data_IF_354524498519
#
_entry.id   IF_354524498519
#
_cell.length_a   1.000
_cell.length_b   1.000
_cell.length_c   1.000
_cell.angle_alpha   90.00
_cell.angle_beta   90.00
_cell.angle_gamma   90.00
#
_symmetry.space_group_name_H-M   'P 1'
#
loop_
_entity.id
_entity.type
_entity.pdbx_description
1 polymer ?
#
# COMPACT_ATOMS: atom_id res chain seq x y z
N UNK A 1 -26.05 3.47 6.37
CA UNK A 1 -24.34 3.60 5.70
C UNK A 1 -23.97 2.27 5.92
N UNK A 2 -23.71 1.62 5.24
CA UNK A 2 -23.02 0.75 5.18
C UNK A 2 -21.68 1.20 5.20
N UNK A 3 -20.34 0.53 7.02
CA UNK A 3 -19.40 0.77 6.99
C UNK A 3 -18.75 0.11 5.39
N UNK A 4 -17.59 1.25 4.53
CA UNK A 4 -17.50 0.96 3.93
C UNK A 4 -16.13 0.12 4.46
N UNK A 5 -15.41 -0.91 4.05
CA UNK A 5 -14.63 -1.27 4.76
C UNK A 5 -13.01 -1.04 4.21
N UNK A 6 -12.23 -1.10 5.15
CA UNK A 6 -10.74 -0.54 5.10
C UNK A 6 -10.41 -2.10 4.81
N UNK A 7 -9.63 -2.07 3.07
CA UNK A 7 -8.93 -2.96 3.27
C UNK A 7 -7.43 -2.56 3.14
N UNK A 8 -6.90 -3.78 3.25
CA UNK A 8 -5.60 -3.69 3.58
C UNK A 8 -4.68 -4.73 2.47
N UNK A 9 -3.79 -4.15 1.76
CA UNK A 9 -2.80 -5.40 0.57
C UNK A 9 -1.22 -4.53 1.16
N UNK A 10 -0.52 -5.86 1.43
CA UNK A 10 0.68 -5.51 1.26
C UNK A 10 1.41 -5.81 -0.27
N UNK A 11 2.04 -4.54 -0.70
CA UNK A 11 2.61 -4.62 -2.25
C UNK A 11 3.99 -5.13 -1.66
N UNK A 12 4.58 -5.44 -3.24
CA UNK A 12 6.28 -6.05 -3.18
C UNK A 12 6.53 -4.45 -3.59
N UNK A 13 6.26 -2.84 -3.45
CA UNK A 13 6.94 -1.88 -3.30
C UNK A 13 8.12 -1.86 -2.18
N UNK A 14 9.22 -1.33 -3.05
CA UNK A 14 10.16 -0.75 -2.16
C UNK A 14 10.60 0.56 -1.69
N UNK A 15 10.61 0.73 -0.42
CA UNK A 15 11.13 1.88 0.27
C UNK A 15 12.62 2.11 -0.12
N UNK A 16 13.22 3.05 -0.41
CA UNK A 16 14.55 3.21 -0.71
C UNK A 16 14.90 4.94 0.37
N UNK A 17 15.98 4.64 0.91
CA UNK A 17 16.43 6.17 1.32
C UNK A 17 16.97 6.51 0.88
N UNK A 18 17.11 8.23 1.00
CA UNK A 18 17.68 8.91 0.21
C UNK A 18 19.30 9.64 0.94
N UNK A 19 20.22 9.97 0.45
CA UNK A 19 21.09 10.67 1.29
C UNK A 19 20.78 12.00 1.97
N UNK A 20 19.90 12.41 1.53
CA UNK A 20 19.43 13.79 1.89
C UNK A 20 18.24 14.06 3.01
N UNK A 21 18.18 13.96 3.96
CA UNK A 21 17.44 13.85 4.67
C UNK A 21 16.61 12.42 5.13
N UNK A 22 15.42 12.37 5.69
CA UNK A 22 15.00 11.42 5.73
C UNK A 22 13.80 11.49 4.73
N UNK A 23 13.75 10.73 3.01
CA UNK A 23 13.46 10.99 1.89
C UNK A 23 13.52 9.52 1.94
N UNK A 24 12.21 9.38 1.94
CA UNK A 24 11.77 7.60 0.89
C UNK A 24 10.92 7.72 -0.13
N UNK A 25 11.53 6.76 -0.92
CA UNK A 25 10.85 6.56 -2.42
C UNK A 25 10.16 5.23 -2.83
N UNK A 26 9.29 4.87 -3.73
CA UNK A 26 9.29 3.86 -4.07
C UNK A 26 7.78 3.77 -4.73
N UNK A 27 7.61 2.45 -4.85
CA UNK A 27 6.31 1.93 -5.64
C UNK A 27 5.39 1.63 -4.52
N UNK A 28 4.31 2.63 -4.44
CA UNK A 28 2.71 1.99 -3.28
C UNK A 28 2.28 0.96 -3.92
N UNK A 29 1.88 0.98 -4.93
CA UNK A 29 1.45 -0.13 -6.21
C UNK A 29 1.50 -0.82 -7.48
N UNK A 30 1.67 -1.50 -8.11
CA UNK A 30 2.52 -1.92 -9.11
C UNK A 30 1.13 -2.30 -10.05
N UNK A 31 1.53 -2.26 -11.16
CA UNK A 31 0.20 -2.33 -11.82
C UNK A 31 1.02 -3.92 -12.87
N UNK A 32 -0.69 -4.19 -13.76
CA UNK A 32 0.19 -5.63 -14.67
C UNK A 32 0.33 -6.42 -13.54
N UNK A 33 0.27 -6.21 -12.33
CA UNK A 33 0.46 -7.82 -11.18
C UNK A 33 -0.81 -7.73 -10.44
N UNK A 34 -0.71 -8.99 -10.42
CA UNK A 34 -1.71 -9.84 -9.31
C UNK A 34 -1.40 -10.15 -8.29
N UNK A 35 -2.39 -10.14 -7.03
CA UNK A 35 -2.23 -10.78 -5.96
C UNK A 35 -1.71 -12.16 -6.03
N UNK A 36 -1.23 -12.39 -4.63
CA UNK A 36 -1.27 -14.06 -4.40
C UNK A 36 -2.28 -14.35 -4.16
N UNK A 37 -3.51 -15.31 -3.88
CA UNK A 37 -4.30 -16.12 -3.96
C UNK A 37 -5.25 -15.76 -2.56
N UNK A 38 -6.18 -14.75 -2.73
CA UNK A 38 -6.96 -13.90 -1.65
C UNK A 38 -7.98 -15.12 -1.36
N UNK A 39 -8.36 -14.70 0.23
CA UNK A 39 -9.50 -15.33 0.67
C UNK A 39 -10.80 -14.68 1.18
N UNK A 40 -11.77 -14.89 0.52
CA UNK A 40 -12.85 -14.13 1.26
C UNK A 40 -13.59 -15.22 1.52
N UNK A 41 -14.48 -15.28 2.46
CA UNK A 41 -15.47 -16.08 3.44
C UNK A 41 -16.10 -17.14 2.58
N UNK A 42 -16.10 -17.66 0.87
CA UNK A 42 -16.37 -18.39 0.33
C UNK A 42 -15.69 -18.98 -0.70
N UNK A 43 -14.66 -17.96 -1.36
CA UNK A 43 -14.13 -18.70 -2.19
C UNK A 43 -12.68 -17.80 -2.61
N UNK A 44 -11.28 -18.90 -3.12
CA UNK A 44 -10.41 -17.96 -3.12
C UNK A 44 -10.17 -17.04 -4.47
N UNK A 45 -9.54 -16.10 -4.62
CA UNK A 45 -9.16 -15.03 -5.90
C UNK A 45 -8.14 -14.34 -5.64
N UNK A 46 -7.36 -13.77 -7.03
CA UNK A 46 -6.59 -12.93 -7.50
C UNK A 46 -7.17 -11.95 -7.70
N UNK A 47 -6.69 -10.59 -6.93
CA UNK A 47 -6.93 -9.21 -7.24
C UNK A 47 -6.07 -8.47 -7.76
N UNK A 48 -6.27 -7.60 -8.99
CA UNK A 48 -5.17 -6.24 -9.38
C UNK A 48 -5.62 -5.43 -9.08
N UNK A 49 -4.76 -4.14 -8.94
CA UNK A 49 -5.58 -2.72 -9.24
C UNK A 49 -5.21 -1.91 -10.37
N UNK A 50 -6.47 -1.50 -11.19
CA UNK A 50 -5.99 -1.15 -12.26
C UNK A 50 -5.26 0.57 -12.29
N UNK A 51 -4.88 0.53 -13.52
CA UNK A 51 -3.90 1.80 -13.37
C UNK A 51 -5.05 3.30 -13.62
N UNK A 52 -4.61 3.93 -12.41
CA UNK A 52 -5.57 5.15 -12.06
C UNK A 52 -6.37 4.82 -11.22
N UNK A 53 -7.12 4.02 -10.58
CA UNK A 53 -7.96 3.31 -9.54
C UNK A 53 -7.67 3.92 -8.34
N UNK A 54 -6.66 4.27 -7.70
CA UNK A 54 -6.28 4.60 -6.57
C UNK A 54 -6.74 6.71 -6.36
N UNK A 55 -7.13 6.90 -5.89
CA UNK A 55 -7.28 8.27 -5.26
C UNK A 55 -7.36 8.81 -3.81
N UNK A 56 -6.17 9.61 -3.98
CA UNK A 56 -5.66 10.35 -2.58
C UNK A 56 -6.01 11.54 -2.30
N UNK A 57 -6.24 12.00 -1.46
CA UNK A 57 -6.97 12.80 -0.77
C UNK A 57 -5.61 14.00 0.13
N UNK A 58 -5.97 14.92 0.50
CA UNK A 58 -5.08 15.43 1.43
C UNK A 58 -5.23 14.50 2.64
N UNK A 59 -6.10 14.33 3.32
CA UNK A 59 -6.34 13.22 4.09
C UNK A 59 -5.49 12.20 3.81
N UNK A 60 -4.80 11.59 2.87
CA UNK A 60 -4.30 10.13 2.76
C UNK A 60 -2.84 10.64 3.69
N UNK A 61 -2.30 9.56 4.40
CA UNK A 61 -0.98 9.61 5.46
C UNK A 61 -0.28 8.68 5.43
N UNK A 62 0.34 8.49 5.80
CA UNK A 62 1.78 7.29 5.77
C UNK A 62 2.08 7.31 6.98
N UNK A 63 1.89 5.95 7.20
CA UNK A 63 1.71 4.94 9.01
C UNK A 63 3.09 4.21 9.21
N UNK A 64 3.43 3.90 10.38
CA UNK A 64 3.84 2.33 10.54
C UNK A 64 2.87 1.47 11.00
N UNK A 65 2.83 0.20 10.33
CA UNK A 65 1.87 -0.82 10.73
C UNK A 65 0.82 -0.72 10.59
N UNK A 66 -0.04 -0.05 9.92
CA UNK A 66 -1.33 0.84 10.16
C UNK A 66 -2.02 1.32 11.17
N UNK A 67 -0.89 1.68 12.13
CA UNK A 67 -1.61 2.31 13.64
C UNK A 67 -1.63 3.72 13.16
N UNK A 68 -3.18 3.95 13.16
CA UNK A 68 -4.34 5.23 12.85
C UNK A 68 -4.08 5.99 14.60
N UNK A 69 -3.57 5.21 15.61
CA UNK A 69 -3.73 6.11 16.58
C UNK A 69 -2.44 6.61 17.00
N UNK A 70 -0.88 6.31 16.05
CA UNK A 70 0.11 7.12 15.89
C UNK A 70 0.54 8.62 15.34
N UNK A 71 1.32 9.06 15.25
CA UNK A 71 1.56 10.24 15.02
C UNK A 71 2.20 10.01 13.18
N UNK A 72 1.38 10.48 12.15
CA UNK A 72 1.65 10.30 10.86
C UNK A 72 3.13 10.01 10.67
N UNK A 73 3.70 9.75 9.89
CA UNK A 73 5.16 9.82 9.28
C UNK A 73 5.04 11.02 7.97
N UNK A 74 4.14 11.20 7.35
CA UNK A 74 3.87 11.81 6.53
C UNK A 74 2.83 12.33 5.82
N UNK A 75 2.12 13.51 5.21
CA UNK A 75 0.56 13.65 4.89
C UNK A 75 0.92 14.40 3.63
N UNK A 76 -0.59 14.02 2.81
CA UNK A 76 -0.19 14.86 1.39
C UNK A 76 -0.96 16.15 2.19
N UNK A 77 -1.79 16.91 2.64
CA UNK A 77 -2.16 17.75 3.21
C UNK A 77 -0.90 18.45 3.49
N UNK A 78 0.03 17.84 3.99
CA UNK A 78 1.26 18.77 4.74
C UNK A 78 2.65 18.72 3.22
N UNK A 79 2.38 18.47 2.29
CA UNK A 79 3.54 18.06 1.08
C UNK A 79 4.29 17.15 1.50
N UNK A 80 4.11 16.95 2.51
CA UNK A 80 5.81 15.44 3.05
C UNK A 80 5.28 14.52 2.18
N UNK A 81 3.66 14.00 2.22
CA UNK A 81 3.89 12.46 0.94
C UNK A 81 2.92 12.76 -0.19
N UNK A 82 3.37 12.37 -1.29
CA UNK A 82 3.45 13.06 -2.64
C UNK A 82 3.18 11.35 -3.40
N UNK A 83 1.90 11.22 -4.22
CA UNK A 83 1.78 10.30 -5.12
C UNK A 83 2.04 10.70 -6.72
N UNK A 84 2.18 9.74 -7.36
CA UNK A 84 2.79 9.95 -8.88
C UNK A 84 2.01 9.14 -9.55
N UNK A 85 1.03 8.66 -10.12
CA UNK A 85 1.04 7.61 -11.60
C UNK A 85 1.92 7.49 -12.23
N UNK A 86 2.28 6.39 -12.57
CA UNK A 86 3.28 5.91 -13.68
C UNK A 86 2.78 4.90 -14.38
N UNK A 87 3.15 4.56 -15.65
CA UNK A 87 2.79 3.30 -16.30
C UNK A 87 2.67 1.72 -15.44
N UNK A 88 3.95 1.69 -14.59
CA UNK A 88 4.16 0.86 -14.01
C UNK A 88 3.75 0.79 -12.27
N UNK A 89 3.07 1.47 -12.18
CA UNK A 89 2.41 1.42 -10.81
C UNK A 89 1.92 2.47 -10.12
N UNK A 90 1.61 2.78 -9.10
CA UNK A 90 1.46 4.41 -7.95
C UNK A 90 3.03 4.29 -7.71
N UNK A 91 3.66 5.73 -7.84
CA UNK A 91 4.98 5.62 -7.12
C UNK A 91 4.56 6.63 -6.31
N UNK A 92 5.14 6.76 -4.72
CA UNK A 92 5.11 7.48 -3.43
C UNK A 92 6.65 8.19 -3.19
N UNK A 93 6.45 9.71 -2.57
CA UNK A 93 7.86 9.88 -1.95
C UNK A 93 6.85 10.39 -0.33
N UNK A 94 8.17 10.24 0.37
CA UNK A 94 7.51 10.63 1.55
C UNK A 94 9.10 11.72 2.27
N UNK A 95 8.89 12.54 2.79
CA UNK A 95 9.66 13.47 3.95
C UNK A 95 9.19 13.10 5.17
N UNK A 96 10.02 12.67 5.80
CA UNK A 96 9.74 12.09 6.97
C UNK A 96 10.31 13.08 7.91
N UNK A 97 9.99 13.31 9.40
CA UNK A 97 10.42 13.98 10.56
C UNK A 97 11.93 13.76 10.74
N UNK A 98 13.08 14.53 11.13
CA UNK A 98 14.32 14.49 11.34
C UNK A 98 14.25 13.12 12.31
N UNK A 99 13.14 13.30 13.83
CA UNK A 99 13.43 12.97 15.02
C UNK A 99 12.85 11.11 14.59
N UNK A 100 12.54 11.05 13.05
CA UNK A 100 11.98 9.54 13.00
C UNK A 100 13.50 8.62 12.52
N UNK A 101 14.35 8.87 12.75
CA UNK A 101 15.77 7.77 12.13
C UNK A 101 15.48 6.62 13.24
N UNK A 102 14.87 6.02 13.61
CA UNK A 102 14.57 4.52 14.18
C UNK A 102 14.26 4.04 13.38
N UNK A 103 13.16 4.62 12.32
CA UNK A 103 12.95 3.55 10.47
C UNK A 103 13.80 3.14 9.49
N UNK A 104 15.06 4.75 9.82
CA UNK A 104 16.48 4.51 8.52
C UNK A 104 16.83 2.92 9.63
N UNK A 105 17.33 3.63 10.71
CA UNK A 105 18.28 2.25 11.80
C UNK A 105 17.63 1.07 11.47
N UNK A 106 16.38 1.21 11.79
CA UNK A 106 15.45 -0.67 11.36
C UNK A 106 15.67 -1.08 10.28
N UNK A 107 15.27 -0.01 9.23
CA UNK A 107 15.75 -0.45 7.66
C UNK A 107 17.27 -0.81 7.35
N UNK A 108 18.13 -0.16 8.04
CA UNK A 108 19.99 -0.49 7.98
C UNK A 108 20.09 -1.80 8.72
N UNK A 109 19.37 -2.50 9.70
CA UNK A 109 19.43 -3.30 10.29
C UNK A 109 18.93 -4.82 9.87
N UNK A 110 18.03 -4.58 9.47
CA UNK A 110 16.62 -5.34 8.41
C UNK A 110 15.81 -5.27 9.79
N UNK A 111 15.76 -5.11 10.48
CA UNK A 111 14.24 -5.24 11.57
C UNK A 111 12.72 -4.54 10.45
N UNK A 112 13.36 -4.00 9.35
CA UNK A 112 12.85 -3.58 8.40
C UNK A 112 12.70 -3.96 6.54
N UNK A 113 12.71 -4.46 6.27
CA UNK A 113 12.90 -4.89 5.27
C UNK A 113 12.72 -3.64 3.90
N UNK A 114 11.66 -2.91 3.89
CA UNK A 114 11.30 -1.67 3.04
C UNK A 114 10.02 -1.88 2.44
N UNK A 115 9.67 -3.30 2.73
CA UNK A 115 7.99 -3.25 2.44
C UNK A 115 6.85 -2.80 3.19
N UNK A 116 5.61 -2.34 2.05
CA UNK A 116 4.98 -0.69 2.19
C UNK A 116 3.87 -1.99 2.43
N UNK A 117 2.66 -1.29 2.61
CA UNK A 117 1.30 -1.80 2.71
C UNK A 117 0.50 -0.36 2.49
N UNK A 118 -0.94 -0.88 1.60
CA UNK A 118 -1.66 0.37 1.16
C UNK A 118 -2.90 -0.37 2.13
N UNK A 119 -3.41 0.67 2.72
CA UNK A 119 -4.73 1.00 3.69
C UNK A 119 -6.04 1.83 2.49
N UNK A 120 -6.97 0.88 1.63
CA UNK A 120 -8.01 2.23 0.62
C UNK A 120 -9.87 1.02 0.68
N UNK A 121 -10.61 1.92 0.64
CA UNK A 121 -12.02 1.64 0.15
C UNK A 121 -12.11 1.16 -0.84
N UNK A 122 -12.54 0.41 -1.51
CA UNK A 122 -13.30 -0.03 -2.81
C UNK A 122 -14.71 1.06 -3.13
N UNK A 123 -14.80 1.48 -4.32
CA UNK A 123 -15.44 2.23 -4.62
C UNK A 123 -16.46 1.84 -6.08
N UNK A 124 -15.78 0.65 -6.67
CA UNK A 124 -15.67 0.23 -7.74
C UNK A 124 -15.07 -0.96 -8.38
N UNK A 125 -15.16 -2.09 -8.37
CA UNK A 125 -14.23 -2.91 -9.23
C UNK A 125 -15.46 -4.27 -10.25
N UNK A 126 -14.49 -5.13 -10.94
CA UNK A 126 -15.19 -5.77 -11.73
C UNK A 126 -14.72 -7.54 -11.37
N UNK A 127 -15.42 -8.33 -11.56
CA UNK A 127 -15.48 -9.69 -11.06
C UNK A 127 -15.65 -10.66 -12.27
N UNK A 128 -14.33 -11.51 -12.83
CA UNK A 128 -14.05 -12.65 -13.35
C UNK A 128 -14.37 -13.92 -12.37
N UNK A 129 -15.24 -14.39 -12.51
CA UNK A 129 -15.37 -15.97 -11.90
C UNK A 129 -14.82 -17.08 -13.12
N UNK A 130 -13.78 -17.39 -12.35
CA UNK A 130 -13.33 -18.96 -12.91
C UNK A 130 -13.56 -20.53 -12.14
N UNK A 131 -13.54 -21.50 -12.76
CA UNK A 131 -13.95 -22.48 -12.25
C UNK A 131 -12.66 -22.89 -10.66
N UNK A 132 -12.04 -22.37 -10.73
CA UNK A 132 -11.22 -22.42 -9.69
C UNK A 132 -11.01 -21.23 -8.41
N UNK A 133 -10.74 -20.40 -9.35
CA UNK A 133 -10.18 -19.20 -8.70
C UNK A 133 -10.93 -17.76 -9.38
N UNK A 134 -11.47 -16.87 -8.93
CA UNK A 134 -11.78 -15.27 -9.61
C UNK A 134 -10.97 -14.57 -9.67
N UNK A 135 -11.18 -13.57 -10.30
CA UNK A 135 -10.10 -12.37 -10.61
C UNK A 135 -10.89 -11.32 -10.16
N UNK A 136 -10.67 -10.48 -9.12
CA UNK A 136 -11.05 -9.20 -9.15
C UNK A 136 -10.47 -7.88 -9.79
N UNK A 137 -10.83 -7.26 -10.06
CA UNK A 137 -10.12 -5.80 -10.89
C UNK A 137 -10.64 -4.89 -10.06
N UNK A 138 -9.78 -3.97 -8.91
CA UNK A 138 -10.37 -2.67 -8.41
C UNK A 138 -10.13 -1.73 -9.56
N UNK A 139 -10.93 -0.79 -10.02
CA UNK A 139 -11.08 0.05 -10.94
C UNK A 139 -11.21 1.36 -10.06
N UNK A 140 -11.96 1.71 -9.39
CA UNK A 140 -12.03 2.78 -8.16
C UNK A 140 -12.06 2.36 -6.71
N UNK A 141 -11.26 3.38 -6.30
CA UNK A 141 -10.63 3.66 -4.60
C UNK A 141 -10.31 4.74 -4.11
N UNK A 142 -11.05 4.54 -3.07
CA UNK A 142 -10.18 5.83 -1.91
C UNK A 142 -8.50 5.24 -1.35
N UNK A 143 -7.52 5.44 -1.39
CA UNK A 143 -6.64 5.32 -0.63
C UNK A 143 -6.52 6.30 0.53
N UNK A 144 -6.67 5.40 1.68
CA UNK A 144 -6.70 6.41 2.61
C UNK A 144 -4.77 6.19 3.51
N UNK A 145 -4.38 5.54 2.85
CA UNK A 145 -3.19 5.37 3.66
C UNK A 145 -2.21 4.45 3.11
N UNK A 146 -0.45 5.10 3.20
CA UNK A 146 0.30 4.17 2.79
C UNK A 146 0.73 3.73 4.17
N UNK A 147 1.24 2.48 4.49
CA UNK A 147 2.32 1.89 5.83
C UNK A 147 3.64 1.45 5.07
N UNK A 148 4.55 1.78 6.63
CA UNK A 148 5.71 0.97 6.63
C UNK A 148 5.32 -0.43 7.34
N UNK A 149 6.03 -1.84 6.90
CA UNK A 149 5.54 -2.80 7.60
C UNK A 149 6.59 -3.33 7.17
N UNK A 150 6.65 -4.23 9.00
CA UNK A 150 7.41 -5.61 9.37
C UNK A 150 7.20 -6.65 8.07
N UNK A 151 8.05 -7.65 7.11
CA UNK A 151 7.77 -8.42 6.63
C UNK A 151 7.17 -9.73 7.19
N UNK A 152 6.01 -9.97 6.23
CA UNK A 152 5.48 -11.05 7.11
C UNK A 152 4.07 -10.96 8.17
N UNK A 153 4.05 -9.52 8.64
CA UNK A 153 3.22 -9.20 9.48
C UNK A 153 1.92 -9.16 8.93
N UNK A 154 1.28 -9.04 8.26
CA UNK A 154 0.23 -9.45 6.93
C UNK A 154 -0.05 -10.61 5.98
N UNK A 155 1.37 -11.17 5.87
CA UNK A 155 1.32 -11.97 4.81
C UNK A 155 0.30 -13.35 4.77
N UNK A 156 -0.23 -13.53 5.86
CA UNK A 156 -1.17 -14.69 5.70
C UNK A 156 -2.74 -14.41 5.66
N UNK A 157 -2.64 -12.91 6.22
CA UNK A 157 -4.02 -12.91 6.18
C UNK A 157 -4.80 -11.60 5.49
N UNK A 158 -3.68 -11.37 4.65
CA UNK A 158 -4.45 -10.06 3.85
C UNK A 158 -3.96 -9.92 2.61
N UNK A 159 -2.87 -10.95 1.91
CA UNK A 159 -2.13 -10.80 0.74
C UNK A 159 -1.70 -9.97 0.14
N UNK A 160 -0.91 -10.43 -0.66
CA UNK A 160 0.01 -9.34 -1.11
C UNK A 160 0.35 -9.24 -2.92
N UNK A 161 0.82 -8.54 -3.73
CA UNK A 161 1.05 -8.16 -5.05
C UNK A 161 1.92 -9.32 -5.49
N UNK A 162 2.28 -9.50 -6.37
CA UNK A 162 3.10 -10.20 -7.05
C UNK A 162 3.44 -9.39 -8.36
N UNK A 163 4.93 -9.14 -8.51
CA UNK A 163 5.19 -8.52 -10.06
C UNK A 163 5.12 -10.10 -11.05
N UNK A 164 4.73 -9.28 -11.70
CA UNK A 164 4.29 -10.67 -13.24
C UNK A 164 5.37 -10.64 -14.11
#
# INVERSE_FOLDING_TARGET
MSKQNLEIRISPGRLTATNEGIRFEGVAVPYHSTSVTLRDRRRPYKERIAPGALKWTDDTVMLTQHDQRGIPLARVKSGTLRFTESDNGLQFEADLPESRQDIREALKRGDLDGSVSIGFVCNDDDWVHGKSTSLRTVRNADLVELSICTAGAYAGARGNYKES
#
